data_IF_150209731017
#
_entry.id   IF_150209731017
#
_cell.length_a   1.000
_cell.length_b   1.000
_cell.length_c   1.000
_cell.angle_alpha   90.00
_cell.angle_beta   90.00
_cell.angle_gamma   90.00
#
_symmetry.space_group_name_H-M   'P 1'
#
loop_
_entity.id
_entity.type
_entity.pdbx_description
1 polymer ?
#
# COMPACT_ATOMS: atom_id res chain seq x y z
N UNK A 1 -2.91 -17.84 -4.43
CA UNK A 1 -3.30 -16.56 -3.88
C UNK A 1 -1.88 -15.46 -3.41
N UNK A 2 -2.00 -14.82 -3.98
CA UNK A 2 -1.12 -13.29 -4.30
C UNK A 2 -0.35 -13.30 -3.10
N UNK A 3 0.65 -13.06 -3.08
CA UNK A 3 1.80 -12.09 -1.74
C UNK A 3 1.75 -10.95 -2.25
N UNK A 4 0.12 -10.44 -1.32
CA UNK A 4 0.37 -9.12 -1.33
C UNK A 4 0.83 -8.22 -0.41
N UNK A 5 1.71 -8.95 0.28
CA UNK A 5 2.53 -8.31 1.05
C UNK A 5 4.00 -8.06 0.23
N UNK A 6 4.41 -8.95 -0.34
CA UNK A 6 5.53 -8.86 -1.30
C UNK A 6 5.55 -7.91 -2.50
N UNK A 7 3.70 -8.18 -3.15
CA UNK A 7 3.50 -7.06 -3.84
C UNK A 7 3.64 -5.63 -3.38
N UNK A 8 3.38 -5.37 -2.06
CA UNK A 8 3.41 -3.96 -1.41
C UNK A 8 4.42 -3.21 -1.33
N UNK A 9 6.15 -4.34 -1.23
CA UNK A 9 7.58 -4.14 -1.02
C UNK A 9 7.55 -3.95 -2.26
N UNK A 10 7.65 -4.55 -3.31
CA UNK A 10 8.28 -3.93 -4.37
C UNK A 10 7.73 -2.94 -5.24
N UNK A 11 6.48 -2.32 -4.88
CA UNK A 11 5.29 -1.07 -5.32
C UNK A 11 6.14 -0.23 -4.40
N UNK A 12 6.21 -0.26 -3.26
CA UNK A 12 7.19 0.78 -2.57
C UNK A 12 8.01 1.38 -3.35
N UNK A 13 9.12 0.50 -3.29
CA UNK A 13 10.17 1.00 -4.54
C UNK A 13 10.00 1.52 -5.45
N UNK A 14 8.76 1.05 -5.97
CA UNK A 14 8.66 2.10 -7.23
C UNK A 14 8.16 3.61 -7.17
N UNK A 15 7.19 3.07 -6.21
CA UNK A 15 6.10 4.45 -5.56
C UNK A 15 7.22 5.78 -4.97
N UNK A 16 8.48 5.70 -4.28
CA UNK A 16 9.69 6.22 -3.93
C UNK A 16 10.30 6.84 -5.45
N UNK A 17 10.26 6.26 -6.29
CA UNK A 17 10.54 6.72 -7.57
C UNK A 17 9.63 7.84 -8.14
N UNK A 18 8.73 8.06 -7.75
CA UNK A 18 7.83 9.04 -8.20
C UNK A 18 7.68 10.41 -7.18
N UNK A 19 7.79 11.50 -7.70
CA UNK A 19 7.67 12.76 -7.11
C UNK A 19 5.69 12.51 -5.87
N UNK A 20 5.35 12.16 -6.28
CA UNK A 20 3.90 12.23 -5.24
C UNK A 20 4.10 11.14 -3.97
N UNK A 21 5.26 10.22 -3.80
CA UNK A 21 4.99 9.20 -2.65
C UNK A 21 6.64 8.95 -2.71
N UNK A 22 7.60 10.08 -3.21
CA UNK A 22 8.77 10.09 -2.51
C UNK A 22 9.63 9.74 -1.32
N UNK A 23 8.84 10.18 -0.18
CA UNK A 23 8.66 10.14 1.22
C UNK A 23 8.05 9.89 1.35
N UNK A 24 7.08 8.57 0.88
CA UNK A 24 6.82 7.12 1.60
C UNK A 24 7.83 6.38 1.76
N UNK A 25 7.62 5.70 3.13
CA UNK A 25 8.80 4.84 3.96
C UNK A 25 8.52 3.45 3.85
N UNK A 26 6.85 3.27 4.22
CA UNK A 26 6.60 1.64 3.86
C UNK A 26 5.14 1.58 3.95
N UNK A 27 4.58 0.20 2.53
CA UNK A 27 3.30 0.03 2.93
C UNK A 27 3.36 -1.64 3.26
N UNK A 28 2.42 -1.79 4.36
CA UNK A 28 2.06 -2.45 5.09
C UNK A 28 0.72 -3.49 4.46
N UNK A 29 0.79 -4.36 4.46
CA UNK A 29 -0.71 -5.63 4.12
C UNK A 29 -0.61 -6.03 5.38
N UNK A 30 -1.88 -5.51 5.98
CA UNK A 30 -3.01 -6.00 7.29
C UNK A 30 -4.13 -6.95 7.09
N UNK A 31 -4.33 -8.14 7.63
CA UNK A 31 -5.53 -8.69 7.67
C UNK A 31 -5.94 -9.14 8.79
N UNK A 32 -7.48 -8.98 9.04
CA UNK A 32 -8.19 -9.58 10.16
C UNK A 32 -9.36 -10.01 9.66
N UNK A 33 -9.24 -11.15 9.91
CA UNK A 33 -10.73 -11.61 9.46
C UNK A 33 -11.00 -11.94 7.90
N UNK A 34 -11.79 -10.83 7.33
CA UNK A 34 -12.15 -10.80 6.52
C UNK A 34 -12.16 -9.50 5.44
N UNK A 35 -11.46 -8.50 6.99
CA UNK A 35 -11.17 -7.39 6.34
C UNK A 35 -9.48 -7.26 5.89
N UNK A 36 -8.95 -6.57 4.91
CA UNK A 36 -7.84 -5.98 4.37
C UNK A 36 -7.71 -4.99 3.93
N UNK A 37 -6.46 -4.07 4.57
CA UNK A 37 -5.77 -2.97 4.62
C UNK A 37 -4.61 -3.06 4.03
N UNK A 38 -4.32 -1.78 3.39
CA UNK A 38 -2.49 -1.40 3.71
C UNK A 38 -2.80 -0.09 4.07
N UNK A 39 -1.57 -0.12 5.32
CA UNK A 39 -1.15 0.90 5.98
C UNK A 39 -0.13 1.63 5.27
N UNK A 40 -0.14 2.79 4.56
CA UNK A 40 1.22 3.66 3.88
C UNK A 40 1.56 4.46 5.15
N UNK A 41 3.19 4.41 5.30
CA UNK A 41 3.69 5.52 6.28
C UNK A 41 4.68 6.15 5.46
N UNK A 42 4.32 7.64 5.98
CA UNK A 42 5.53 8.71 5.18
C UNK A 42 6.72 8.71 6.14
N UNK A 43 7.78 9.56 6.01
CA UNK A 43 8.83 10.31 6.62
C UNK A 43 8.80 11.23 7.57
N UNK A 44 7.48 11.44 7.73
CA UNK A 44 6.91 12.48 8.91
C UNK A 44 5.91 11.92 9.73
N UNK A 45 5.58 10.27 9.77
CA UNK A 45 5.26 9.61 10.47
C UNK A 45 3.61 9.77 10.02
N UNK A 46 3.45 10.88 9.07
CA UNK A 46 1.85 10.26 9.01
C UNK A 46 1.68 8.93 8.05
N UNK A 47 0.25 8.69 8.62
CA UNK A 47 -0.41 7.53 8.05
C UNK A 47 -1.86 7.68 6.77
N UNK A 48 -1.98 7.04 5.91
CA UNK A 48 -3.12 6.50 5.11
C UNK A 48 -3.07 5.13 5.11
N UNK A 49 -4.50 4.74 4.83
CA UNK A 49 -4.68 3.67 4.76
C UNK A 49 -5.37 3.60 3.45
N UNK A 50 -5.68 2.12 2.61
CA UNK A 50 -6.53 2.03 1.77
C UNK A 50 -7.19 0.61 2.17
N UNK A 51 -8.70 0.60 1.90
CA UNK A 51 -9.20 -0.62 2.44
C UNK A 51 -9.36 -1.22 0.87
N UNK A 52 -8.62 -2.64 1.03
CA UNK A 52 -8.42 -3.74 -0.07
C UNK A 52 -8.62 -4.89 0.17
N UNK A 53 -9.96 -4.82 0.62
CA UNK A 53 -10.61 -5.83 1.07
C UNK A 53 -11.15 -6.89 0.02
N UNK A 54 -10.69 -7.62 -0.32
CA UNK A 54 -11.54 -8.76 -1.57
C UNK A 54 -10.79 -8.07 -2.82
N UNK A 55 -9.39 -7.48 -2.71
CA UNK A 55 -8.90 -7.16 -4.04
C UNK A 55 -8.27 -8.10 -4.79
N UNK A 56 -7.92 -8.39 -6.35
CA UNK A 56 -6.50 -8.69 -6.34
C UNK A 56 -5.20 -7.80 -6.22
N UNK A 57 -4.48 -8.46 -6.87
CA UNK A 57 -3.00 -7.61 -6.13
C UNK A 57 -2.98 -6.52 -7.27
N UNK A 58 -3.36 -6.60 -8.11
CA UNK A 58 -3.83 -5.37 -9.65
C UNK A 58 -5.00 -4.21 -8.67
N UNK A 59 -5.77 -4.59 -8.38
CA UNK A 59 -6.40 -4.01 -7.74
C UNK A 59 -6.52 -2.82 -6.27
N UNK A 60 -5.89 -3.47 -5.78
CA UNK A 60 -4.81 -2.91 -4.65
C UNK A 60 -4.07 -1.93 -4.70
N UNK A 61 -3.28 -2.65 -5.64
CA UNK A 61 -2.06 -1.45 -6.39
C UNK A 61 -2.73 -0.27 -6.59
N UNK A 62 -3.86 -0.23 -7.05
CA UNK A 62 -4.99 1.00 -7.83
C UNK A 62 -5.47 1.68 -6.51
N UNK A 63 -5.99 1.33 -5.61
CA UNK A 63 -6.40 1.74 -3.97
C UNK A 63 -5.17 2.16 -3.56
N UNK A 64 -3.99 1.38 -3.40
CA UNK A 64 -2.72 2.78 -2.56
C UNK A 64 -2.66 3.77 -3.78
N UNK A 65 -2.37 3.88 -4.59
CA UNK A 65 -2.06 4.81 -5.77
C UNK A 65 -3.45 5.71 -5.66
N UNK A 66 -4.45 5.78 -5.55
CA UNK A 66 -5.90 6.59 -5.16
C UNK A 66 -6.09 7.64 -4.09
N UNK A 67 -5.32 6.43 -2.66
CA UNK A 67 -5.72 6.99 -1.25
C UNK A 67 -4.83 6.95 -0.75
N UNK A 68 -3.78 6.72 -1.10
CA UNK A 68 -2.55 7.42 -0.50
C UNK A 68 -1.95 8.44 -1.12
N UNK A 69 -1.91 8.94 -2.09
CA UNK A 69 -1.37 9.66 -2.73
C UNK A 69 -1.72 10.95 -1.76
#
# INVERSE_FOLDING_TARGET
>A
MEDKQKICNELLHALQLTRGFCDLVSLKYEREGSYELVVATFDNGYQKTANVTADSGTAMIVDIIAQCQ
#
